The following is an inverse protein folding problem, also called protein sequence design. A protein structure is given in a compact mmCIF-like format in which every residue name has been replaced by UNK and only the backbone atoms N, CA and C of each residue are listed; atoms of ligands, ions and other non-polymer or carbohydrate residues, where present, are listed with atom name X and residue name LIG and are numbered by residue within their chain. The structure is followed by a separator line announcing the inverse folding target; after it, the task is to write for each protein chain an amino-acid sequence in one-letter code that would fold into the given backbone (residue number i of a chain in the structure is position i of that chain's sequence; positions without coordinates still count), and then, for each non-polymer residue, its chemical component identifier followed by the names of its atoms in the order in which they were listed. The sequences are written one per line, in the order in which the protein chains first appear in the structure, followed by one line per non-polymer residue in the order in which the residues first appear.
data_IF_245423147720
#
_entry.id   IF_245423147720
#
_cell.length_a   1.000
_cell.length_b   1.000
_cell.length_c   1.000
_cell.angle_alpha   90.00
_cell.angle_beta   90.00
_cell.angle_gamma   90.00
#
_symmetry.space_group_name_H-M   'P 1'
#
loop_
_entity.id
_entity.type
_entity.pdbx_description
1 polymer ?
#
# COMPACT_ATOMS: atom_id res chain seq x y z
N UNK A 1 -27.69 -32.94 55.05
CA UNK A 1 -26.86 -31.58 55.24
C UNK A 1 -26.00 -32.17 53.99
N UNK A 2 -26.10 -32.79 52.93
CA UNK A 2 -24.69 -33.10 52.17
C UNK A 2 -24.72 -32.69 50.83
N UNK A 3 -25.40 -31.36 50.65
CA UNK A 3 -25.56 -30.76 49.10
C UNK A 3 -24.48 -29.49 49.50
N UNK A 4 -24.40 -29.35 50.48
CA UNK A 4 -23.61 -28.14 50.66
C UNK A 4 -22.36 -28.35 50.08
N UNK A 5 -21.92 -29.64 50.42
CA UNK A 5 -20.33 -29.70 50.18
C UNK A 5 -20.09 -29.78 48.56
N UNK A 6 -20.94 -30.15 48.08
CA UNK A 6 -20.84 -30.20 46.10
C UNK A 6 -20.57 -29.03 45.88
N UNK A 7 -21.53 -27.98 46.10
CA UNK A 7 -21.47 -26.42 45.56
C UNK A 7 -20.29 -26.18 45.97
N UNK A 8 -19.13 -25.94 46.89
CA UNK A 8 -17.62 -25.89 47.39
C UNK A 8 -16.66 -26.41 46.24
N UNK A 9 -17.18 -27.62 45.79
CA UNK A 9 -15.91 -27.66 45.19
C UNK A 9 -16.08 -27.74 43.67
N UNK A 10 -17.12 -26.74 43.24
CA UNK A 10 -18.10 -26.27 42.20
C UNK A 10 -17.15 -24.90 41.44
N UNK A 11 -16.98 -24.13 42.75
CA UNK A 11 -16.53 -22.95 42.93
C UNK A 11 -15.41 -23.22 42.57
N UNK A 12 -14.50 -23.77 42.97
CA UNK A 12 -13.07 -24.27 43.19
C UNK A 12 -12.37 -24.61 41.27
N UNK A 13 -13.03 -25.06 40.33
CA UNK A 13 -12.74 -25.21 39.39
C UNK A 13 -13.21 -24.51 37.86
N UNK A 14 -14.10 -22.89 38.25
CA UNK A 14 -13.78 -21.99 37.73
C UNK A 14 -12.85 -20.61 37.91
N UNK A 15 -12.02 -21.14 38.78
CA UNK A 15 -10.93 -19.82 38.95
C UNK A 15 -9.76 -20.20 38.40
N UNK A 16 -9.52 -21.65 37.53
CA UNK A 16 -8.46 -21.60 36.42
C UNK A 16 -8.77 -21.46 35.05
N UNK A 17 -9.80 -20.75 35.05
CA UNK A 17 -9.46 -20.45 33.07
C UNK A 17 -9.16 -18.75 33.48
N UNK A 18 -8.60 -18.63 34.18
CA UNK A 18 -7.50 -17.17 33.31
C UNK A 18 -7.17 -17.56 31.83
N UNK A 19 -7.33 -17.39 31.16
CA UNK A 19 -7.24 -17.04 29.37
C UNK A 19 -6.33 -16.31 29.48
N UNK A 20 -4.85 -16.54 29.44
CA UNK A 20 -3.79 -16.16 29.16
C UNK A 20 -4.04 -15.17 27.94
N UNK A 21 -4.92 -13.81 28.22
CA UNK A 21 -4.83 -12.79 26.84
C UNK A 21 -2.80 -13.30 26.91
N UNK A 22 -2.72 -13.82 25.63
CA UNK A 22 -1.16 -13.42 25.16
C UNK A 22 -0.96 -12.03 25.45
N UNK A 23 -0.66 -11.36 25.48
CA UNK A 23 -0.17 -9.64 25.59
C UNK A 23 0.58 -10.08 24.40
N UNK A 24 -0.02 -9.74 23.16
CA UNK A 24 0.19 -9.51 21.86
C UNK A 24 0.54 -7.89 22.06
N UNK A 25 2.23 -7.74 22.25
CA UNK A 25 2.46 -6.25 21.67
C UNK A 25 1.71 -6.19 20.78
N UNK A 26 1.08 -4.81 20.55
CA UNK A 26 0.60 -4.03 19.27
C UNK A 26 1.91 -4.56 18.01
N UNK A 27 0.99 -5.51 16.96
CA UNK A 27 1.91 -5.92 16.41
C UNK A 27 2.75 -4.65 15.50
N UNK A 28 3.86 -4.67 14.81
CA UNK A 28 4.41 -3.45 14.39
C UNK A 28 3.88 -3.50 13.02
N UNK A 29 3.23 -2.55 12.02
CA UNK A 29 2.59 -2.56 11.05
C UNK A 29 3.57 -3.17 10.37
N UNK A 30 3.55 -4.40 10.02
CA UNK A 30 4.48 -5.05 8.23
C UNK A 30 3.88 -5.10 6.64
N UNK A 31 4.81 -4.69 6.33
CA UNK A 31 4.19 -4.83 4.75
C UNK A 31 3.56 -6.14 4.49
N UNK A 32 2.12 -5.58 3.43
CA UNK A 32 1.57 -7.19 2.89
C UNK A 32 1.85 -8.01 2.33
N UNK A 33 2.11 -9.26 2.64
CA UNK A 33 2.24 -10.22 1.57
C UNK A 33 2.50 -10.19 0.02
N UNK A 34 3.25 -10.93 -0.64
CA UNK A 34 3.43 -10.56 -2.05
C UNK A 34 2.61 -11.64 -2.75
N UNK A 35 1.33 -11.23 -2.80
CA UNK A 35 0.50 -12.17 -3.64
C UNK A 35 -0.08 -11.50 -5.06
N UNK A 36 -0.68 -12.24 -5.75
CA UNK A 36 -0.80 -12.27 -7.16
C UNK A 36 -2.68 -11.98 -7.53
N UNK A 37 -3.28 -12.04 -6.56
CA UNK A 37 -4.50 -12.88 -6.57
C UNK A 37 -5.81 -11.41 -6.41
N UNK A 38 -5.23 -10.42 -5.81
CA UNK A 38 -6.02 -9.08 -5.90
C UNK A 38 -6.68 -8.79 -4.72
N UNK A 39 -5.74 -9.03 -3.57
CA UNK A 39 -6.34 -9.57 -1.82
C UNK A 39 -6.56 -7.91 -1.25
N UNK A 40 -6.93 -6.58 -1.93
CA UNK A 40 -7.18 -5.65 -1.93
C UNK A 40 -6.44 -5.05 -1.21
N UNK A 41 -5.05 -5.28 -1.15
CA UNK A 41 -3.59 -5.02 -0.36
C UNK A 41 -2.93 -3.57 -0.94
N UNK A 42 -2.49 -2.54 0.18
CA UNK A 42 -1.20 -1.37 -0.12
C UNK A 42 -0.79 -1.35 0.78
N UNK A 43 0.95 -1.17 0.88
CA UNK A 43 1.92 -0.53 2.07
C UNK A 43 2.70 -0.45 1.21
N UNK A 44 3.61 0.21 2.19
CA UNK A 44 4.94 0.91 1.71
C UNK A 44 5.79 1.09 2.76
N UNK A 45 7.09 1.37 2.69
CA UNK A 45 8.29 1.70 3.89
C UNK A 45 8.81 3.21 3.53
N UNK A 46 8.59 4.57 4.09
CA UNK A 46 8.71 5.42 3.50
C UNK A 46 9.86 5.96 4.83
N UNK A 47 11.08 6.36 4.38
CA UNK A 47 12.22 6.78 5.97
C UNK A 47 12.31 5.94 6.95
N UNK A 48 11.64 4.76 6.96
CA UNK A 48 12.27 3.46 7.63
C UNK A 48 10.82 2.93 8.06
N UNK A 49 9.54 3.62 8.76
CA UNK A 49 8.08 3.70 8.64
C UNK A 49 7.37 3.16 7.53
N UNK A 50 6.94 2.29 8.39
CA UNK A 50 5.56 0.93 7.56
C UNK A 50 4.46 2.10 7.21
N UNK A 51 3.69 1.99 6.52
CA UNK A 51 2.20 2.64 6.08
C UNK A 51 1.84 1.64 5.66
N UNK A 52 0.74 1.08 5.93
CA UNK A 52 -0.95 -0.25 5.46
C UNK A 52 -1.80 0.64 5.40
N UNK A 53 -2.30 0.65 3.88
CA UNK A 53 -3.65 1.12 4.25
C UNK A 53 -5.10 0.46 3.98
N UNK A 54 -5.32 0.43 5.18
CA UNK A 54 -6.45 -0.47 5.42
C UNK A 54 -7.30 -0.68 4.56
N UNK A 55 -7.74 -0.02 3.45
CA UNK A 55 -8.43 -0.21 2.84
C UNK A 55 -8.21 0.95 0.86
N UNK A 56 -8.30 0.17 -0.05
CA UNK A 56 -7.81 1.36 -1.27
C UNK A 56 -8.90 2.45 -1.01
N UNK A 57 -8.46 3.41 -1.58
CA UNK A 57 -9.17 4.65 -1.89
C UNK A 57 -9.82 4.99 -3.52
N UNK A 58 -8.93 4.41 -4.07
CA UNK A 58 -9.38 3.90 -5.83
C UNK A 58 -8.21 3.06 -6.20
N UNK A 59 -9.05 2.41 -7.21
CA UNK A 59 -7.99 1.27 -7.83
C UNK A 59 -9.27 1.42 -9.33
N UNK A 60 -8.43 1.51 -10.45
CA UNK A 60 -9.09 1.84 -11.99
C UNK A 60 -8.04 1.15 -12.98
N UNK A 61 -8.72 0.47 -13.96
CA UNK A 61 -8.24 0.18 -15.39
C UNK A 61 -8.97 0.54 -16.17
N UNK A 62 -8.31 0.83 -17.32
CA UNK A 62 -8.56 0.76 -18.62
C UNK A 62 -7.33 0.29 -19.75
N UNK A 63 -8.05 -0.19 -20.35
CA UNK A 63 -7.61 -0.64 -21.48
C UNK A 63 -7.80 -0.73 -22.86
N UNK A 64 -7.74 -0.19 -24.10
CA UNK A 64 -8.06 0.17 -25.33
C UNK A 64 -7.05 -0.80 -26.68
N UNK A 65 -6.20 -1.52 -25.98
CA UNK A 65 -5.31 -2.14 -26.59
C UNK A 65 -4.00 -1.76 -27.68
N UNK A 66 -3.93 -0.09 -27.33
CA UNK A 66 -3.03 0.89 -27.33
C UNK A 66 -2.35 1.07 -26.31
N UNK A 67 -1.19 0.51 -26.58
CA UNK A 67 -0.11 0.87 -25.22
C UNK A 67 0.20 2.53 -24.84
N UNK A 68 -0.13 3.24 -25.81
CA UNK A 68 0.15 4.84 -25.49
C UNK A 68 -1.21 5.32 -24.66
N UNK A 69 -2.82 4.42 -24.60
CA UNK A 69 -3.96 4.88 -24.13
C UNK A 69 -4.30 4.25 -22.95
N UNK A 70 -3.33 2.84 -22.34
CA UNK A 70 -3.99 1.93 -21.71
C UNK A 70 -3.35 2.21 -20.46
N UNK A 71 -4.15 2.58 -19.59
CA UNK A 71 -3.81 3.18 -18.21
C UNK A 71 -4.66 2.25 -16.80
N UNK A 72 -3.39 1.87 -15.68
CA UNK A 72 -3.94 1.56 -14.43
C UNK A 72 -3.33 2.69 -13.34
N UNK A 73 -4.47 2.32 -12.70
CA UNK A 73 -4.29 3.69 -11.33
C UNK A 73 -4.58 3.13 -9.88
N UNK A 74 -3.92 2.91 -9.25
CA UNK A 74 -4.10 2.51 -7.68
C UNK A 74 -3.65 3.69 -6.31
N UNK A 75 -4.92 4.28 -5.60
CA UNK A 75 -4.20 4.36 -4.42
C UNK A 75 -5.10 4.18 -2.71
N UNK A 76 -4.36 4.65 -2.10
CA UNK A 76 -4.67 4.24 -0.66
C UNK A 76 -4.05 5.49 0.41
N UNK A 77 -4.69 5.39 1.71
CA UNK A 77 -4.65 5.90 2.69
C UNK A 77 -4.42 5.08 4.01
N UNK A 78 -3.23 5.32 4.29
CA UNK A 78 -2.74 4.99 5.69
C UNK A 78 -3.11 5.17 6.65
N UNK A 79 -4.03 5.07 7.67
CA UNK A 79 -4.81 5.40 8.83
C UNK A 79 -4.74 4.50 10.37
N UNK A 80 -4.50 5.70 10.98
CA UNK A 80 -5.03 5.01 12.35
C UNK A 80 -6.34 6.27 13.04
N UNK A 81 -7.14 5.56 14.06
CA UNK A 81 -8.69 5.36 14.13
C UNK A 81 -9.24 6.45 13.20
N UNK A 82 -9.02 7.57 12.90
CA UNK A 82 -9.87 8.79 12.16
C UNK A 82 -9.21 9.98 11.47
N UNK A 83 -7.37 9.69 11.74
CA UNK A 83 -6.86 9.68 11.37
C UNK A 83 -5.76 9.54 9.59
N UNK A 84 -5.77 9.73 8.61
CA UNK A 84 -5.00 9.85 7.33
C UNK A 84 -3.29 9.99 8.21
N UNK A 85 -2.46 9.04 8.48
CA UNK A 85 -1.14 9.00 8.36
C UNK A 85 -0.28 9.09 7.17
N UNK A 86 -0.77 8.87 6.26
CA UNK A 86 -0.27 8.93 4.73
C UNK A 86 -1.41 8.86 3.74
N UNK A 87 -0.79 9.18 2.38
CA UNK A 87 -1.49 9.08 1.34
C UNK A 87 -0.47 8.50 -0.04
N UNK A 88 -1.16 7.70 -0.38
CA UNK A 88 -0.52 6.95 -1.95
C UNK A 88 -1.04 6.72 -2.60
N UNK A 89 -0.90 7.75 -4.26
CA UNK A 89 -1.58 7.29 -5.74
C UNK A 89 -0.28 7.41 -6.27
N UNK A 90 -0.58 5.94 -7.58
CA UNK A 90 -0.08 6.11 -8.84
C UNK A 90 -0.40 5.55 -9.72
N UNK A 91 0.01 6.27 -11.00
CA UNK A 91 -0.78 6.18 -12.25
C UNK A 91 0.21 5.05 -12.79
N UNK A 92 0.11 4.40 -13.71
CA UNK A 92 0.60 3.56 -14.40
C UNK A 92 0.16 3.92 -16.12
N UNK A 93 1.05 4.29 -17.16
CA UNK A 93 0.17 4.46 -18.37
C UNK A 93 1.41 3.40 -19.50
N UNK A 94 1.38 2.52 -20.72
CA UNK A 94 1.71 1.75 -21.26
C UNK A 94 1.26 0.17 -21.50
N UNK A 95 1.77 -0.44 -21.99
CA UNK A 95 1.80 -1.34 -22.13
C UNK A 95 1.59 -2.48 -20.89
N UNK A 96 0.41 -2.81 -20.21
CA UNK A 96 0.09 -3.48 -18.93
C UNK A 96 0.13 -4.96 -19.29
N UNK A 97 1.29 -5.64 -18.73
CA UNK A 97 1.61 -6.91 -18.53
C UNK A 97 2.27 -7.63 -17.44
N UNK A 98 2.55 -8.91 -17.27
CA UNK A 98 3.17 -9.22 -16.27
C UNK A 98 4.94 -9.03 -16.30
N UNK A 99 5.48 -8.75 -15.25
CA UNK A 99 6.97 -8.29 -15.17
C UNK A 99 7.65 -7.06 -15.77
N UNK A 100 6.28 -5.84 -16.16
CA UNK A 100 6.36 -4.91 -17.22
C UNK A 100 7.37 -3.73 -15.83
N UNK A 101 7.97 -2.92 -16.21
CA UNK A 101 8.35 -2.08 -15.40
C UNK A 101 7.99 -0.90 -16.20
N UNK A 102 7.55 0.20 -15.04
CA UNK A 102 7.31 1.99 -15.30
C UNK A 102 7.75 2.44 -14.92
N UNK A 103 8.72 3.50 -14.87
CA UNK A 103 9.63 4.44 -14.86
C UNK A 103 9.02 5.81 -14.09
N UNK A 104 8.91 5.95 -13.46
CA UNK A 104 8.40 6.92 -12.38
C UNK A 104 8.34 8.80 -13.17
N UNK A 105 7.93 9.22 -13.23
CA UNK A 105 8.56 10.30 -14.07
C UNK A 105 7.60 12.11 -13.39
N UNK A 106 8.84 13.00 -13.24
CA UNK A 106 8.10 14.21 -13.01
C UNK A 106 7.03 14.65 -14.28
N UNK A 107 6.44 15.90 -14.25
CA UNK A 107 5.58 16.32 -15.31
C UNK A 107 6.21 17.08 -15.92
N UNK A 108 5.99 16.79 -17.13
CA UNK A 108 7.05 17.68 -18.54
C UNK A 108 8.25 16.39 -18.82
N UNK A 109 8.50 15.77 -18.09
CA UNK A 109 9.45 14.49 -18.81
C UNK A 109 9.23 13.13 -18.50
N UNK A 110 7.52 13.24 -19.37
CA UNK A 110 6.84 12.13 -19.94
C UNK A 110 7.55 11.70 -21.05
N UNK A 111 8.16 10.47 -21.67
CA UNK A 111 8.84 9.53 -22.52
C UNK A 111 7.55 9.61 -23.83
N UNK A 112 7.61 9.77 -24.59
CA UNK A 112 7.01 9.50 -26.15
C UNK A 112 7.11 7.83 -26.45
N UNK A 113 6.07 7.03 -26.26
CA UNK A 113 6.14 5.36 -26.90
C UNK A 113 7.00 5.12 -25.69
N UNK A 114 7.01 5.14 -24.22
CA UNK A 114 7.44 4.66 -23.56
C UNK A 114 6.40 4.49 -21.93
N UNK A 115 6.59 2.76 -21.66
CA UNK A 115 6.01 2.62 -19.96
C UNK A 115 6.26 3.67 -18.62
N UNK A 116 5.87 4.70 -18.47
CA UNK A 116 5.61 5.47 -17.12
C UNK A 116 4.90 5.46 -16.32
N UNK A 117 5.24 5.94 -15.43
CA UNK A 117 4.36 6.39 -14.20
C UNK A 117 4.55 7.65 -13.84
N UNK A 118 3.52 7.78 -12.60
CA UNK A 118 3.22 9.50 -12.14
C UNK A 118 2.58 9.42 -10.76
N UNK A 119 3.44 9.10 -9.33
CA UNK A 119 3.56 9.30 -8.42
C UNK A 119 2.64 10.41 -7.65
N UNK A 120 2.36 10.18 -6.15
CA UNK A 120 1.44 11.48 -5.90
C UNK A 120 1.73 10.69 -4.02
N UNK A 121 2.57 11.32 -3.47
CA UNK A 121 2.77 10.88 -1.96
C UNK A 121 2.42 12.12 -1.21
N UNK A 122 1.62 12.14 0.19
CA UNK A 122 1.36 12.99 0.86
C UNK A 122 1.64 12.18 2.34
N UNK A 123 2.82 12.44 3.21
CA UNK A 123 2.97 11.80 4.41
C UNK A 123 2.97 12.51 5.65
N UNK A 124 3.56 13.94 4.96
CA UNK A 124 3.35 15.45 5.83
C UNK A 124 2.47 16.25 4.82
N UNK A 125 1.45 16.47 6.09
CA UNK A 125 0.48 17.49 5.19
C UNK A 125 1.15 18.65 4.76
N UNK A 126 2.06 19.58 5.18
CA UNK A 126 2.96 20.54 5.22
C UNK A 126 4.31 19.93 3.96
N UNK A 127 4.03 18.60 3.22
CA UNK A 127 5.21 18.31 2.32
C UNK A 127 4.51 16.97 1.60
N UNK A 128 3.29 17.77 0.47
CA UNK A 128 3.70 17.27 -0.73
C UNK A 128 4.18 16.76 -1.25
N UNK A 129 4.52 15.62 -1.86
CA UNK A 129 5.27 14.73 -3.08
C UNK A 129 4.57 14.67 -3.82
N UNK A 130 4.36 15.80 -4.86
CA UNK A 130 3.87 14.59 -6.44
C UNK A 130 4.49 15.47 -7.50
N UNK A 131 4.22 14.23 -9.02
CA UNK A 131 4.81 14.51 -9.98
C UNK A 131 4.59 16.36 -10.41
N UNK A 132 3.27 16.52 -10.11
CA UNK A 132 2.66 17.96 -10.57
C UNK A 132 2.72 18.94 -9.96
N UNK A 133 3.73 18.84 -8.72
CA UNK A 133 4.43 19.97 -7.27
C UNK A 133 5.35 20.42 -7.70
N UNK A 134 5.93 21.68 -6.60
CA UNK A 134 7.18 21.61 -6.52
C UNK A 134 7.86 20.75 -6.40
N UNK A 135 7.85 19.70 -5.78
CA UNK A 135 8.41 18.07 -5.37
C UNK A 135 9.43 17.62 -6.66
N UNK A 136 9.94 17.25 -6.56
CA UNK A 136 11.19 16.41 -8.07
C UNK A 136 11.99 15.30 -7.29
N UNK A 137 10.67 14.34 -8.13
CA UNK A 137 11.53 13.12 -8.35
C UNK A 137 12.49 12.86 -8.92
N UNK A 138 13.18 11.98 -7.90
CA UNK A 138 14.98 11.87 -8.04
C UNK A 138 15.24 10.24 -9.05
N UNK A 139 14.64 9.89 -8.89
CA UNK A 139 14.06 8.08 -9.14
C UNK A 139 13.14 7.58 -8.91
N UNK A 140 12.85 6.38 -9.56
CA UNK A 140 11.49 4.94 -9.02
C UNK A 140 10.89 4.53 -9.94
N UNK A 141 10.04 3.68 -9.50
CA UNK A 141 9.82 2.36 -10.80
C UNK A 141 8.68 1.68 -9.67
N UNK A 142 8.18 1.19 -10.92
CA UNK A 142 6.69 0.07 -10.39
C UNK A 142 7.24 -0.72 -11.64
N UNK A 143 7.46 -2.18 -10.61
CA UNK A 143 7.07 -3.39 -11.69
C UNK A 143 5.50 -4.03 -11.45
N UNK A 144 5.35 -4.22 -12.22
CA UNK A 144 4.21 -5.02 -12.38
C UNK A 144 4.19 -6.53 -12.41
N UNK A 145 4.48 -7.30 -10.91
CA UNK A 145 4.20 -8.51 -10.92
C UNK A 145 3.12 -9.50 -11.51
N UNK A 146 2.00 -9.02 -11.59
CA UNK A 146 0.88 -9.87 -11.65
C UNK A 146 -0.17 -8.30 -12.75
N UNK A 147 -0.92 -8.60 -13.96
CA UNK A 147 -1.75 -8.23 -14.90
C UNK A 147 -2.54 -8.66 -15.54
N UNK A 148 -3.54 -9.13 -14.71
CA UNK A 148 -4.82 -9.66 -15.83
C UNK A 148 -6.13 -8.75 -15.81
N UNK A 149 -6.03 -8.55 -17.50
CA UNK A 149 -7.49 -7.84 -17.40
C UNK A 149 -8.60 -8.24 -16.86
N UNK A 150 -8.26 -9.92 -17.80
CA UNK A 150 -9.59 -10.68 -17.35
C UNK A 150 -10.23 -11.20 -16.36
N UNK A 151 -9.27 -11.42 -14.82
CA UNK A 151 -9.50 -11.48 -13.95
C UNK A 151 -9.78 -10.14 -12.84
N UNK A 152 -9.35 -8.96 -13.42
CA UNK A 152 -9.25 -7.78 -13.23
C UNK A 152 -8.28 -7.78 -12.28
N UNK A 153 -7.07 -8.41 -11.77
CA UNK A 153 -5.96 -8.30 -11.05
C UNK A 153 -4.95 -7.80 -11.36
N UNK A 154 -4.20 -6.86 -10.27
CA UNK A 154 -2.62 -6.14 -10.55
C UNK A 154 -2.47 -6.21 -9.10
N UNK A 155 -1.05 -6.42 -9.02
CA UNK A 155 0.31 -6.80 -8.05
C UNK A 155 1.11 -6.39 -8.65
N UNK A 156 1.89 -5.58 -7.90
CA UNK A 156 3.41 -5.16 -8.00
C UNK A 156 4.51 -4.58 -7.08
N UNK A 157 5.70 -4.03 -6.98
CA UNK A 157 6.37 -3.65 -6.52
C UNK A 157 6.25 -2.33 -6.77
N UNK A 158 6.94 -1.08 -5.49
CA UNK A 158 7.43 0.14 -6.04
C UNK A 158 8.31 0.31 -5.20
N UNK A 159 9.26 1.85 -5.72
CA UNK A 159 9.99 2.34 -5.13
C UNK A 159 9.75 3.72 -5.36
N UNK A 160 10.10 4.39 -4.67
CA UNK A 160 10.64 6.06 -5.23
C UNK A 160 11.52 6.68 -4.58
N UNK A 161 11.98 7.90 -4.78
CA UNK A 161 12.90 9.20 -4.22
C UNK A 161 12.28 10.64 -4.07
N UNK A 162 11.89 11.25 -3.45
CA UNK A 162 11.69 12.85 -4.06
C UNK A 162 12.34 13.71 -3.16
N UNK A 163 12.27 15.08 -3.58
CA UNK A 163 12.90 15.91 -2.67
C UNK A 163 11.68 17.13 -2.73
N UNK A 164 11.94 18.03 -1.85
CA UNK A 164 11.08 19.32 -2.00
C UNK A 164 11.99 19.96 -0.93
N UNK A 165 12.02 21.40 -1.61
CA UNK A 165 12.50 22.67 -0.89
C UNK A 165 11.68 22.89 0.42
N UNK A 166 12.47 22.58 1.90
CA UNK A 166 11.69 23.25 3.09
C UNK A 166 11.51 21.59 3.65
N UNK A 167 11.23 20.80 2.97
CA UNK A 167 11.18 19.35 3.52
C UNK A 167 12.10 18.22 3.00
N UNK A 168 12.08 17.26 4.57
CA UNK A 168 13.11 15.90 4.59
C UNK A 168 12.94 15.35 3.00
N UNK A 169 14.12 14.71 2.69
CA UNK A 169 14.11 13.67 1.46
C UNK A 169 13.07 12.53 1.47
N UNK A 170 12.08 12.66 0.61
CA UNK A 170 11.11 11.04 0.98
C UNK A 170 11.38 10.05 0.41
N UNK A 171 11.91 8.50 1.03
CA UNK A 171 12.40 7.51 0.17
C UNK A 171 11.53 6.87 0.78
N UNK A 172 10.63 6.03 -0.12
CA UNK A 172 10.29 4.62 -0.38
C UNK A 172 11.11 3.91 -0.84
N UNK A 173 11.27 2.76 -0.04
CA UNK A 173 12.56 1.57 -0.53
C UNK A 173 11.88 0.40 -0.57
N UNK A 174 10.66 0.61 -0.05
CA UNK A 174 9.70 -1.19 -0.58
C UNK A 174 8.03 -0.85 -0.49
N UNK A 175 7.49 -1.01 -1.69
CA UNK A 175 6.09 -0.59 -2.14
C UNK A 175 5.41 -1.72 -2.46
N UNK A 176 4.81 -2.33 -1.92
CA UNK A 176 3.70 -3.28 -2.36
C UNK A 176 2.27 -3.04 -2.28
N UNK A 177 1.73 -3.88 -3.43
CA UNK A 177 0.72 -3.65 -3.91
C UNK A 177 -0.13 -4.92 -4.39
N UNK A 178 -1.78 -5.23 -4.01
CA UNK A 178 -2.13 -6.44 -4.69
C UNK A 178 -3.47 -6.30 -5.07
N UNK A 179 -4.13 -5.92 -5.50
CA UNK A 179 -5.60 -5.08 -6.00
C UNK A 179 -6.38 -5.54 -6.96
N UNK A 180 -7.69 -5.92 -6.89
CA UNK A 180 -8.76 -5.69 -8.44
C UNK A 180 -9.06 -4.85 -8.72
N UNK A 181 -9.60 -4.70 -9.73
CA UNK A 181 -10.10 -3.00 -10.50
C UNK A 181 -10.68 -3.42 -11.96
#
# INVERSE_FOLDING_TARGET
MRFFRYCLLLSVLLSLSQCKKNTIRPQEPELPAETQSGQQTLGFKANGTIYVAPSLIQVVGSWTGSNTADRFYFAGDARDRNYILGSIGVTLRGDLSDGQQFQLVNEGQIPAGQNYGLAAVNIDPSCVYAHSTDARLLSGQVTLTRFDGGARVAAGRFQMTFVKAGCDTLRITEGRFDVKF
#
